data_IF_828077671889
#
_entry.id   IF_828077671889
#
_cell.length_a   1.000
_cell.length_b   1.000
_cell.length_c   1.000
_cell.angle_alpha   90.00
_cell.angle_beta   90.00
_cell.angle_gamma   90.00
#
_symmetry.space_group_name_H-M   'P 1'
#
loop_
_entity.id
_entity.type
_entity.pdbx_description
1 polymer ?
#
# COMPACT_ATOMS: atom_id res chain seq x y z
N UNK A 1 -10.73 -12.21 -22.97
CA UNK A 1 -10.50 -10.98 -23.40
C UNK A 1 -8.96 -10.18 -22.93
N UNK A 2 -7.69 -10.16 -23.51
CA UNK A 2 -6.79 -9.69 -23.05
C UNK A 2 -7.27 -8.19 -22.65
N UNK A 3 -7.50 -7.42 -23.61
CA UNK A 3 -7.87 -6.14 -23.34
C UNK A 3 -9.04 -5.60 -22.22
N UNK A 4 -9.84 -6.65 -21.72
CA UNK A 4 -10.34 -6.45 -20.94
C UNK A 4 -9.75 -6.64 -19.30
N UNK A 5 -8.76 -7.61 -19.56
CA UNK A 5 -8.34 -7.93 -17.94
C UNK A 5 -7.12 -6.40 -18.14
N UNK A 6 -6.51 -5.81 -19.43
CA UNK A 6 -6.11 -4.39 -19.17
C UNK A 6 -6.67 -3.07 -18.37
N UNK A 7 -7.81 -3.10 -18.59
CA UNK A 7 -9.13 -2.07 -18.50
C UNK A 7 -9.18 -2.19 -17.16
N UNK A 8 -9.64 -3.62 -16.49
CA UNK A 8 -9.79 -3.52 -14.96
C UNK A 8 -8.14 -3.30 -14.38
N UNK A 9 -7.31 -3.76 -14.63
CA UNK A 9 -6.17 -3.73 -14.15
C UNK A 9 -5.37 -2.33 -14.51
N UNK A 10 -5.94 -1.62 -15.38
CA UNK A 10 -5.71 0.49 -15.45
C UNK A 10 -6.40 1.06 -14.29
N UNK A 11 -7.80 0.50 -14.22
CA UNK A 11 -8.86 1.00 -13.37
C UNK A 11 -8.21 0.47 -12.04
N UNK A 12 -8.23 -0.81 -10.92
CA UNK A 12 -7.47 -0.87 -10.19
C UNK A 12 -6.15 -0.36 -9.73
N UNK A 13 -5.11 0.30 -10.40
CA UNK A 13 -4.40 0.97 -10.24
C UNK A 13 -4.61 2.40 -10.06
N UNK A 14 -5.74 3.14 -11.27
CA UNK A 14 -6.10 4.48 -10.93
C UNK A 14 -6.72 4.72 -9.26
N UNK A 15 -7.21 3.91 -8.73
CA UNK A 15 -7.59 3.55 -7.05
C UNK A 15 -6.46 4.19 -6.51
N UNK A 16 -5.51 3.52 -6.13
CA UNK A 16 -3.84 4.00 -5.40
C UNK A 16 -3.47 5.06 -6.29
N UNK A 17 -3.84 5.61 -7.67
CA UNK A 17 -2.55 6.51 -7.91
C UNK A 17 -3.63 7.81 -7.97
N UNK A 18 -5.03 7.41 -7.20
CA UNK A 18 -5.56 9.32 -6.65
C UNK A 18 -6.14 9.23 -5.63
N UNK A 19 -5.94 8.29 -4.75
CA UNK A 19 -6.37 8.07 -3.17
C UNK A 19 -5.00 7.69 -2.22
N UNK A 20 -3.62 7.69 -2.70
CA UNK A 20 -2.59 7.63 -2.07
C UNK A 20 -1.47 8.98 -2.57
N UNK A 21 -1.40 9.48 -1.21
CA UNK A 21 -0.71 11.11 -1.30
C UNK A 21 -0.15 11.33 -0.37
N UNK A 22 0.92 12.61 -0.54
CA UNK A 22 1.48 12.92 0.96
C UNK A 22 0.71 13.51 2.36
N UNK A 23 -1.06 13.45 1.99
CA UNK A 23 -1.62 13.68 3.36
C UNK A 23 -1.93 12.73 4.23
N UNK A 24 -1.59 11.33 3.74
CA UNK A 24 -1.33 10.24 4.11
C UNK A 24 -0.58 9.24 4.13
N UNK A 25 0.63 9.62 4.24
CA UNK A 25 2.20 9.76 4.41
C UNK A 25 2.52 8.15 3.22
N UNK A 26 1.78 8.03 2.09
CA UNK A 26 1.97 7.78 1.02
C UNK A 26 1.89 6.22 1.76
N UNK A 27 0.57 5.98 2.50
CA UNK A 27 0.19 4.41 3.04
C UNK A 27 -1.50 4.61 2.14
N UNK A 28 -1.56 3.16 1.62
CA UNK A 28 -3.17 3.15 1.28
C UNK A 28 -4.15 3.33 2.03
N UNK A 29 -5.39 3.37 1.75
CA UNK A 29 -6.66 3.84 3.06
C UNK A 29 -7.07 1.80 2.92
N UNK A 30 -8.14 1.66 3.36
CA UNK A 30 -7.97 0.47 3.95
C UNK A 30 -9.80 0.35 3.00
N UNK A 31 -10.56 1.26 2.80
CA UNK A 31 -11.25 1.92 1.97
C UNK A 31 -11.95 2.56 1.05
N UNK A 32 -12.21 3.66 -0.10
CA UNK A 32 -12.79 4.31 -0.44
C UNK A 32 -14.01 4.39 -0.61
N UNK A 33 -15.15 5.15 -0.32
CA UNK A 33 -16.50 5.12 0.01
C UNK A 33 -17.10 6.11 -0.59
N UNK A 34 -17.57 5.77 -1.92
CA UNK A 34 -18.55 6.63 -3.33
C UNK A 34 -19.29 6.76 -3.19
N UNK A 35 -20.47 5.66 -2.44
CA UNK A 35 -21.90 5.88 -2.09
C UNK A 35 -22.15 5.36 -0.80
N UNK A 36 -22.62 5.98 0.33
CA UNK A 36 -22.74 7.67 0.41
C UNK A 36 -21.59 8.33 0.65
N UNK A 37 -21.06 9.26 -0.26
CA UNK A 37 -20.13 9.91 -0.45
C UNK A 37 -19.26 9.96 1.25
N UNK A 38 -17.91 9.41 1.31
CA UNK A 38 -17.42 9.25 2.41
C UNK A 38 -15.83 9.47 2.28
N UNK A 39 -15.45 9.59 1.09
CA UNK A 39 -13.53 9.65 1.02
C UNK A 39 -12.97 8.35 0.78
N UNK A 40 -11.40 8.62 1.17
CA UNK A 40 -11.13 7.31 1.60
C UNK A 40 -11.06 7.35 2.97
N UNK A 41 -10.93 5.86 3.32
CA UNK A 41 -10.51 5.84 5.21
C UNK A 41 -9.37 5.92 5.53
N UNK A 42 -9.52 7.28 6.28
CA UNK A 42 -7.95 7.35 6.63
C UNK A 42 -7.06 6.44 7.69
N UNK A 43 -7.48 5.05 7.45
CA UNK A 43 -6.65 3.71 8.23
C UNK A 43 -6.09 3.27 7.12
N UNK A 44 -4.92 2.45 7.86
CA UNK A 44 -4.33 1.33 6.99
C UNK A 44 -4.40 -0.13 7.60
N UNK A 45 -3.59 -0.96 7.22
CA UNK A 45 -3.39 -2.22 7.85
C UNK A 45 -2.04 -2.96 7.15
N UNK A 46 -1.01 -3.70 7.51
CA UNK A 46 -0.06 -4.54 7.10
C UNK A 46 -0.07 -4.83 6.09
N UNK A 47 -1.00 -5.79 5.97
CA UNK A 47 -1.81 -6.35 4.23
C UNK A 47 -2.27 -5.22 2.95
N UNK A 48 -2.60 -3.76 3.30
CA UNK A 48 -3.33 -3.24 2.56
C UNK A 48 -2.01 -2.49 1.79
N UNK A 49 -1.10 -1.79 2.86
CA UNK A 49 0.42 -1.74 3.05
C UNK A 49 1.21 -2.81 1.98
N UNK A 50 1.44 -3.82 1.91
CA UNK A 50 1.85 -5.01 1.34
C UNK A 50 1.58 -5.28 0.10
N UNK A 51 -0.18 -5.10 -0.07
CA UNK A 51 -0.73 -5.29 -1.59
C UNK A 51 -0.25 -3.76 -2.39
N UNK A 52 -0.46 -2.93 -1.76
CA UNK A 52 -0.25 -1.24 -2.30
C UNK A 52 1.08 -1.46 -3.30
N UNK A 53 2.47 -1.57 -2.35
CA UNK A 53 3.59 -1.54 -2.84
C UNK A 53 4.14 -2.91 -4.13
N UNK A 54 3.02 -3.88 -4.06
CA UNK A 54 3.00 -4.97 -4.89
C UNK A 54 2.11 -4.18 -6.10
N UNK A 55 1.64 -3.79 -5.97
CA UNK A 55 0.74 -2.57 -7.26
C UNK A 55 1.56 -1.66 -7.56
N UNK A 56 2.41 -0.90 -7.13
CA UNK A 56 3.23 -0.37 -7.34
C UNK A 56 4.17 -0.80 -8.92
N UNK A 57 5.08 -2.14 -8.03
CA UNK A 57 5.34 -2.80 -8.83
C UNK A 57 4.94 -3.37 -10.14
N UNK A 58 3.86 -4.00 -10.27
CA UNK A 58 2.85 -4.22 -11.22
C UNK A 58 2.25 -2.97 -12.04
N UNK A 59 1.98 -1.93 -11.56
CA UNK A 59 2.07 -0.54 -12.28
C UNK A 59 2.84 -0.18 -13.03
N UNK A 60 4.34 -0.43 -12.68
CA UNK A 60 5.10 -0.16 -13.42
C UNK A 60 5.94 -1.11 -15.01
N UNK A 61 5.47 -2.30 -14.39
CA UNK A 61 5.91 -3.77 -15.27
C UNK A 61 4.58 -3.23 -16.68
N UNK A 62 3.35 -2.80 -16.28
CA UNK A 62 2.50 -2.44 -17.17
C UNK A 62 2.50 -1.17 -17.65
N UNK A 63 3.48 -0.37 -18.08
CA UNK A 63 3.58 0.87 -17.87
C UNK A 63 2.84 2.12 -17.97
N UNK A 64 1.85 1.76 -16.08
CA UNK A 64 1.06 3.01 -15.69
C UNK A 64 1.76 3.86 -15.12
N UNK A 65 2.95 3.49 -14.74
CA UNK A 65 3.58 4.35 -13.38
C UNK A 65 5.21 4.20 -14.16
N UNK A 66 5.69 5.57 -14.21
CA UNK A 66 6.88 5.87 -14.61
C UNK A 66 7.78 4.72 -13.04
N UNK A 67 9.30 4.18 -13.74
CA UNK A 67 9.95 3.09 -12.82
C UNK A 67 10.32 4.44 -11.92
N UNK A 68 10.80 5.73 -11.92
CA UNK A 68 11.58 6.50 -11.29
C UNK A 68 10.47 6.94 -9.90
N UNK A 69 9.16 7.47 -10.61
CA UNK A 69 8.25 7.08 -9.80
C UNK A 69 7.99 5.97 -8.51
N UNK A 70 7.98 5.02 -9.60
CA UNK A 70 7.49 3.48 -8.53
C UNK A 70 8.75 3.78 -7.47
N UNK A 71 9.34 3.62 -7.70
CA UNK A 71 10.68 4.17 -6.92
C UNK A 71 10.51 5.01 -5.86
N UNK A 72 10.43 6.12 -5.96
CA UNK A 72 9.84 7.50 -4.98
C UNK A 72 8.56 6.85 -4.38
N UNK A 73 7.04 6.09 -4.94
CA UNK A 73 6.93 5.84 -3.96
C UNK A 73 6.39 4.83 -2.87
N UNK A 74 7.88 3.80 -3.21
CA UNK A 74 7.86 2.34 -2.49
C UNK A 74 8.76 3.09 -1.43
N UNK A 75 10.04 3.99 -1.96
CA UNK A 75 10.68 5.35 -1.06
C UNK A 75 9.67 5.48 -0.32
N UNK A 76 9.10 6.50 -0.34
CA UNK A 76 8.12 7.37 1.06
C UNK A 76 7.42 5.84 1.77
N UNK A 77 6.65 4.90 0.93
CA UNK A 77 5.93 3.66 2.05
C UNK A 77 6.88 3.32 3.18
N UNK A 78 8.20 2.60 2.88
CA UNK A 78 9.03 1.80 3.35
C UNK A 78 9.48 3.21 4.46
N UNK A 79 9.94 3.71 4.26
CA UNK A 79 10.33 5.06 5.16
C UNK A 79 9.18 5.25 5.93
N UNK A 80 7.90 5.29 5.56
CA UNK A 80 6.65 5.33 6.77
C UNK A 80 7.11 4.79 7.70
N UNK A 81 6.62 3.08 6.85
CA UNK A 81 6.79 1.94 7.79
C UNK A 81 7.44 2.33 8.80
N UNK A 82 8.85 2.73 8.68
CA UNK A 82 10.19 2.88 9.36
C UNK A 82 9.64 3.38 10.85
N UNK A 83 8.66 4.57 10.95
CA UNK A 83 8.11 5.28 12.06
C UNK A 83 6.94 4.68 12.92
N UNK A 84 5.89 3.67 12.34
CA UNK A 84 5.03 3.42 12.51
C UNK A 84 5.33 2.74 14.10
N UNK A 85 4.51 2.97 15.20
CA UNK A 85 4.57 2.41 16.39
C UNK A 85 4.35 0.73 16.36
N UNK A 86 5.37 -0.29 17.15
CA UNK A 86 5.42 -1.71 16.88
C UNK A 86 5.00 -2.35 18.21
N UNK A 87 4.35 -3.18 17.98
CA UNK A 87 4.75 -4.33 18.88
C UNK A 87 5.73 -5.69 19.15
N UNK A 88 6.51 -5.53 19.69
CA UNK A 88 7.93 -6.87 19.42
C UNK A 88 8.36 -6.83 17.92
N UNK A 89 8.66 -5.50 17.63
CA UNK A 89 8.77 -5.50 15.94
C UNK A 89 7.33 -6.02 15.02
N UNK A 90 6.53 -6.08 15.50
CA UNK A 90 5.43 -6.41 14.94
C UNK A 90 4.39 -5.23 14.42
N UNK A 91 3.60 -4.94 13.27
CA UNK A 91 2.49 -3.98 13.00
C UNK A 91 1.73 -4.20 13.85
N UNK A 92 0.83 -3.31 14.67
CA UNK A 92 -0.41 -3.20 14.66
C UNK A 92 -1.61 -3.81 13.76
N UNK A 93 -2.89 -4.23 13.62
CA UNK A 93 -3.46 -3.84 12.89
C UNK A 93 -4.01 -3.16 12.02
N UNK A 94 -3.52 -2.00 12.90
CA UNK A 94 -4.99 -0.40 11.74
C UNK A 94 -3.89 0.77 12.74
N UNK A 95 -3.15 1.53 11.51
CA UNK A 95 -2.68 2.31 11.62
C UNK A 95 -4.05 3.70 11.10
N UNK A 96 -4.23 4.96 12.13
CA UNK A 96 -3.94 6.58 11.26
C UNK A 96 -2.72 6.52 9.83
N UNK A 97 -3.52 6.98 8.90
CA UNK A 97 -2.54 7.14 7.98
C UNK A 97 -2.28 8.23 7.59
N UNK A 98 -2.96 9.57 8.72
CA UNK A 98 -2.22 10.75 8.51
C UNK A 98 -1.41 10.96 10.01
N UNK A 99 -1.52 10.62 10.74
CA UNK A 99 -0.72 10.68 12.15
C UNK A 99 0.13 9.35 12.52
N UNK A 100 -0.19 8.36 11.90
CA UNK A 100 0.86 7.01 12.14
C UNK A 100 0.83 6.33 13.09
N UNK A 101 -0.51 6.90 13.78
CA UNK A 101 -0.68 6.07 15.31
C UNK A 101 -1.30 5.25 15.09
N UNK A 102 -1.32 3.95 16.23
CA UNK A 102 -1.81 2.68 16.19
C UNK A 102 -3.68 3.00 16.97
N UNK A 103 -4.15 2.22 15.97
CA UNK A 103 -6.04 2.71 16.13
C UNK A 103 -6.49 1.84 17.29
N UNK A 104 -6.95 1.74 18.29
CA UNK A 104 -7.71 0.68 19.18
C UNK A 104 -8.76 0.62 18.92
N UNK A 105 -8.98 -0.70 18.89
CA UNK A 105 -8.25 -1.71 19.93
C UNK A 105 -6.87 -2.04 19.11
N UNK A 106 -5.51 -2.26 20.02
CA UNK A 106 -4.49 -2.65 19.28
C UNK A 106 -4.13 -3.68 19.22
N UNK A 107 -3.66 -4.66 18.47
CA UNK A 107 -3.62 -6.41 18.66
C UNK A 107 -2.83 -6.05 17.29
N UNK A 108 -1.93 -7.21 17.23
CA UNK A 108 -0.97 -7.61 16.16
C UNK A 108 -2.69 -8.91 15.45
N UNK A 109 -1.95 -8.80 14.04
CA UNK A 109 -2.91 -10.16 13.27
C UNK A 109 -1.23 -10.65 12.83
N UNK A 110 -1.59 -11.89 12.97
CA UNK A 110 -0.58 -12.93 12.09
C UNK A 110 -1.06 -13.14 11.48
N UNK A 111 -2.75 -13.27 10.40
CA UNK A 111 -2.87 -13.12 8.59
C UNK A 111 -1.82 -11.96 7.82
N UNK A 112 -1.95 -10.53 8.83
CA UNK A 112 -1.63 -9.20 8.52
C UNK A 112 -0.12 -9.23 7.97
N UNK A 113 0.57 -10.17 8.86
CA UNK A 113 2.25 -10.02 9.05
C UNK A 113 2.17 -10.62 8.23
N UNK A 114 1.72 -12.11 8.04
CA UNK A 114 2.17 -12.81 6.98
C UNK A 114 2.03 -12.71 5.58
N UNK A 115 0.62 -11.61 5.26
CA UNK A 115 0.72 -10.94 4.53
C UNK A 115 1.80 -10.24 3.68
N UNK A 116 2.13 -9.17 4.57
CA UNK A 116 2.63 -8.00 4.74
C UNK A 116 4.31 -8.98 4.28
N UNK A 117 4.72 -9.87 5.04
CA UNK A 117 5.97 -10.30 4.71
C UNK A 117 5.61 -11.05 3.37
N UNK A 118 4.99 -11.53 2.63
CA UNK A 118 4.66 -12.20 1.34
C UNK A 118 4.55 -11.06 0.82
N UNK A 119 3.68 -10.13 0.35
CA UNK A 119 4.20 -8.77 -0.24
C UNK A 119 5.77 -8.11 -0.25
N UNK A 120 6.24 -8.02 0.83
CA UNK A 120 7.71 -6.94 0.87
C UNK A 120 9.16 -8.60 -0.04
N UNK A 121 8.57 -9.53 0.43
CA UNK A 121 9.26 -10.41 -0.67
C UNK A 121 9.45 -10.34 -1.88
N UNK A 122 7.91 -10.73 -2.33
CA UNK A 122 7.70 -10.03 -3.71
C UNK A 122 8.35 -8.42 -4.64
N UNK A 123 8.13 -8.40 -3.51
CA UNK A 123 8.42 -6.51 -3.88
C UNK A 123 9.92 -6.37 -3.86
N UNK A 124 11.12 -7.00 -3.35
CA UNK A 124 11.89 -6.90 -2.51
C UNK A 124 12.39 -7.60 -4.18
N UNK A 125 12.35 -8.86 -4.59
CA UNK A 125 12.56 -9.62 -5.80
C UNK A 125 12.35 -8.49 -7.31
N UNK A 126 11.45 -8.18 -7.41
CA UNK A 126 11.14 -7.51 -8.67
C UNK A 126 11.93 -5.98 -8.61
N UNK A 127 12.12 -5.45 -7.20
CA UNK A 127 13.42 -4.07 -7.11
C UNK A 127 14.59 -4.66 -7.70
N UNK A 128 15.10 -6.33 -7.42
CA UNK A 128 15.99 -6.94 -7.68
C UNK A 128 16.05 -6.91 -9.38
N UNK A 129 15.49 -6.42 -10.35
CA UNK A 129 15.16 -6.32 -11.67
C UNK A 129 15.80 -5.55 -12.34
N UNK A 130 15.96 -3.89 -11.47
CA UNK A 130 16.69 -3.03 -11.51
C UNK A 130 18.15 -2.78 -11.66
N UNK A 131 19.12 -3.76 -10.91
CA UNK A 131 20.03 -3.99 -10.27
C UNK A 131 20.68 -4.95 -10.86
#
# INVERSE_FOLDING_TARGET
>A
DIRYLRDIARRTWHFFDTVVGADDNGLPPDNLQIYPANGPAHRTSPTNIGLYLAAILAADDFGYLATTEAFARITLTVDTLEKLPRWHGHFYNWYDTQTLQSLPPEYVSTVDSGNLVAYLITVKQGLGEFF
#
